data_IF_317063988417
#
_entry.id   IF_317063988417
#
_cell.length_a   1.000
_cell.length_b   1.000
_cell.length_c   1.000
_cell.angle_alpha   90.00
_cell.angle_beta   90.00
_cell.angle_gamma   90.00
#
_symmetry.space_group_name_H-M   'P 1'
#
loop_
_entity.id
_entity.type
_entity.pdbx_description
1 polymer ?
#
# COMPACT_ATOMS: atom_id res chain seq x y z
N UNK A 1 -33.01 38.72 -1.03
CA UNK A 1 -33.43 37.58 0.06
C UNK A 1 -32.75 36.39 -0.59
N UNK A 2 -32.24 35.83 -1.83
CA UNK A 2 -31.54 35.11 -2.82
C UNK A 2 -29.90 35.02 -2.15
N UNK A 3 -29.18 36.05 -1.84
CA UNK A 3 -27.74 35.99 -2.08
C UNK A 3 -27.63 35.49 0.07
N UNK A 4 -28.34 35.48 0.80
CA UNK A 4 -28.30 35.22 2.16
C UNK A 4 -28.66 33.57 2.57
N UNK A 5 -29.55 33.23 1.49
CA UNK A 5 -29.93 31.80 1.81
C UNK A 5 -28.81 31.25 1.00
N UNK A 6 -28.21 31.75 0.24
CA UNK A 6 -27.18 30.48 -0.72
C UNK A 6 -26.10 30.89 -0.31
N UNK A 7 -25.05 31.67 0.84
CA UNK A 7 -24.06 31.69 1.45
C UNK A 7 -24.24 30.66 2.71
N UNK A 8 -25.66 30.65 3.48
CA UNK A 8 -25.77 29.58 4.07
C UNK A 8 -25.68 28.20 3.83
N UNK A 9 -26.71 27.83 2.46
CA UNK A 9 -26.79 26.70 2.44
C UNK A 9 -25.21 25.98 1.95
N UNK A 10 -24.31 27.00 1.25
CA UNK A 10 -23.09 26.50 0.53
C UNK A 10 -22.12 26.30 1.99
N UNK A 11 -22.75 27.03 2.75
CA UNK A 11 -21.81 26.62 4.71
C UNK A 11 -21.86 25.46 5.41
N UNK A 12 -23.12 25.39 4.65
CA UNK A 12 -23.84 23.85 5.79
C UNK A 12 -23.00 22.74 5.06
N UNK A 13 -23.04 22.54 3.58
CA UNK A 13 -22.38 21.54 2.35
C UNK A 13 -20.91 21.44 3.19
N UNK A 14 -20.74 22.91 2.83
CA UNK A 14 -18.78 22.37 3.67
C UNK A 14 -17.96 22.35 4.64
N UNK A 15 -19.39 22.20 5.56
CA UNK A 15 -19.24 21.42 6.98
C UNK A 15 -19.41 20.38 6.89
N UNK A 16 -20.54 19.61 5.95
CA UNK A 16 -20.32 18.23 5.83
C UNK A 16 -19.44 17.81 5.03
N UNK A 17 -18.98 18.11 4.38
CA UNK A 17 -17.80 17.59 3.58
C UNK A 17 -16.77 18.06 4.30
N UNK A 18 -16.17 18.55 5.27
CA UNK A 18 -15.30 18.41 6.46
C UNK A 18 -15.17 17.47 7.34
N UNK A 19 -16.61 16.97 7.64
CA UNK A 19 -17.08 16.30 8.51
C UNK A 19 -16.91 15.05 7.71
N UNK A 20 -17.04 14.27 6.38
CA UNK A 20 -17.37 13.06 5.80
C UNK A 20 -15.20 13.20 5.57
N UNK A 21 -14.97 14.27 5.18
CA UNK A 21 -13.15 14.14 5.21
C UNK A 21 -12.62 13.43 6.43
N UNK A 22 -13.20 14.42 7.58
CA UNK A 22 -12.75 13.94 8.87
C UNK A 22 -12.72 12.40 9.36
N UNK A 23 -14.09 12.25 9.20
CA UNK A 23 -14.49 10.92 9.29
C UNK A 23 -13.66 9.79 8.01
N UNK A 24 -13.57 10.36 6.90
CA UNK A 24 -12.56 9.10 5.96
C UNK A 24 -11.16 9.23 6.57
N UNK A 25 -10.44 10.18 6.81
CA UNK A 25 -8.99 10.55 6.95
C UNK A 25 -9.28 9.41 8.27
N UNK A 26 -9.85 9.59 9.34
CA UNK A 26 -9.44 9.10 10.61
C UNK A 26 -9.72 7.29 10.16
N UNK A 27 -10.63 7.23 9.43
CA UNK A 27 -10.56 5.50 9.15
C UNK A 27 -9.45 5.25 8.38
N UNK A 28 -8.82 5.89 7.50
CA UNK A 28 -7.84 5.46 6.82
C UNK A 28 -6.31 5.70 8.13
N UNK A 29 -6.52 6.51 8.65
CA UNK A 29 -5.45 6.30 9.76
C UNK A 29 -5.26 5.13 10.76
N UNK A 30 -6.51 4.83 10.90
CA UNK A 30 -7.00 3.48 11.78
C UNK A 30 -6.37 2.07 10.99
N UNK A 31 -7.10 2.08 10.02
CA UNK A 31 -6.17 1.39 8.84
C UNK A 31 -5.27 1.00 8.47
N UNK A 32 -4.34 2.38 8.48
CA UNK A 32 -2.63 2.06 8.42
C UNK A 32 -2.10 2.14 9.99
N UNK A 33 -2.57 2.38 10.90
CA UNK A 33 -1.85 1.52 11.87
C UNK A 33 -1.80 0.26 12.26
N UNK A 34 -3.40 -0.43 11.87
CA UNK A 34 -3.22 -1.91 12.05
C UNK A 34 -2.55 -2.21 11.03
N UNK A 35 -2.23 -2.14 9.86
CA UNK A 35 -0.81 -2.29 9.14
C UNK A 35 0.68 -2.39 9.59
N UNK A 36 0.99 -0.96 9.90
CA UNK A 36 1.80 -1.09 10.90
C UNK A 36 2.15 -1.68 11.64
N UNK A 37 1.08 -2.36 12.97
CA UNK A 37 1.52 -3.23 13.83
C UNK A 37 1.60 -4.53 12.78
N UNK A 38 1.02 -4.91 12.40
CA UNK A 38 1.21 -6.03 11.53
C UNK A 38 2.69 -6.18 11.19
N UNK A 39 3.13 -5.34 10.14
CA UNK A 39 4.59 -5.47 9.86
C UNK A 39 5.57 -5.36 11.13
N UNK A 40 5.36 -4.20 11.62
CA UNK A 40 6.38 -4.43 13.40
C UNK A 40 5.92 -6.10 14.25
N UNK A 41 5.36 -6.78 14.24
CA UNK A 41 4.97 -7.93 14.28
C UNK A 41 5.95 -8.76 13.58
N UNK A 42 6.32 -8.84 12.26
CA UNK A 42 6.33 -9.55 11.34
C UNK A 42 8.18 -9.33 10.98
N UNK A 43 8.50 -8.14 11.12
CA UNK A 43 9.71 -7.76 11.17
C UNK A 43 10.36 -7.36 12.25
N UNK A 44 9.62 -7.73 13.89
CA UNK A 44 10.74 -7.23 14.85
C UNK A 44 11.54 -8.74 15.18
N UNK A 45 12.39 -8.02 15.89
CA UNK A 45 13.42 -9.30 16.21
C UNK A 45 13.12 -10.99 16.85
N UNK A 46 13.39 -11.78 16.64
CA UNK A 46 12.67 -13.04 16.64
C UNK A 46 10.83 -13.11 16.24
N UNK A 47 10.51 -12.03 15.60
CA UNK A 47 9.42 -12.02 15.04
C UNK A 47 9.08 -13.04 13.70
N UNK A 48 8.10 -13.28 13.28
CA UNK A 48 7.38 -14.52 12.27
C UNK A 48 8.55 -14.41 11.13
N UNK A 49 9.22 -13.24 10.66
CA UNK A 49 10.21 -13.28 9.54
C UNK A 49 11.40 -14.12 9.93
N UNK A 50 12.05 -13.59 10.73
CA UNK A 50 13.16 -14.21 11.68
C UNK A 50 13.19 -15.51 12.16
N UNK A 51 11.53 -15.94 12.84
CA UNK A 51 11.51 -17.30 12.74
C UNK A 51 11.65 -18.18 11.57
N UNK A 52 10.64 -17.98 10.45
CA UNK A 52 10.33 -18.21 8.93
C UNK A 52 11.99 -18.63 8.58
N UNK A 53 13.02 -17.32 8.30
CA UNK A 53 14.14 -17.99 7.88
C UNK A 53 14.71 -18.70 8.32
N UNK A 54 14.72 -18.93 9.83
CA UNK A 54 15.29 -19.86 10.64
C UNK A 54 15.31 -21.16 10.51
N UNK A 55 13.78 -21.62 10.18
CA UNK A 55 13.53 -22.72 9.67
C UNK A 55 13.84 -22.92 8.39
N UNK A 56 13.62 -22.06 7.51
CA UNK A 56 14.12 -22.36 5.93
C UNK A 56 15.68 -22.67 6.23
N UNK A 57 16.40 -21.87 6.35
CA UNK A 57 17.95 -22.28 6.97
C UNK A 57 18.16 -23.42 7.20
N UNK A 58 17.25 -23.82 8.78
CA UNK A 58 17.17 -25.70 9.18
C UNK A 58 17.15 -26.74 8.44
N UNK A 59 15.81 -26.57 7.27
CA UNK A 59 15.41 -26.85 6.24
C UNK A 59 16.49 -27.21 5.37
N UNK A 60 17.31 -26.43 4.59
CA UNK A 60 18.07 -26.34 3.99
C UNK A 60 19.15 -27.15 4.20
N UNK A 61 19.80 -26.90 5.74
CA UNK A 61 20.94 -27.52 6.39
C UNK A 61 20.55 -29.13 6.39
N UNK A 62 19.55 -29.28 6.76
CA UNK A 62 19.01 -31.16 6.73
C UNK A 62 19.10 -31.64 5.12
N UNK A 63 18.46 -30.97 4.19
CA UNK A 63 18.39 -31.21 3.25
C UNK A 63 20.18 -31.80 2.12
N UNK A 64 20.67 -30.55 2.53
CA UNK A 64 21.93 -30.62 2.14
C UNK A 64 22.88 -31.72 2.63
N UNK A 65 22.88 -31.59 4.09
CA UNK A 65 23.24 -33.13 4.51
C UNK A 65 22.35 -34.22 3.68
N UNK A 66 21.61 -34.72 3.62
CA UNK A 66 20.89 -35.74 2.88
C UNK A 66 21.45 -36.31 1.80
N UNK A 67 21.81 -34.59 1.07
CA UNK A 67 22.63 -34.74 -0.26
C UNK A 67 23.95 -35.23 -0.04
N UNK A 68 25.05 -34.84 1.11
CA UNK A 68 26.09 -34.98 0.98
C UNK A 68 26.77 -33.43 0.29
N UNK A 69 25.62 -32.08 0.01
CA UNK A 69 26.28 -31.35 -0.32
C UNK A 69 26.89 -30.37 0.66
N UNK A 70 28.07 -29.80 0.25
CA UNK A 70 28.79 -28.94 1.59
C UNK A 70 28.17 -26.86 1.29
N UNK A 71 27.47 -27.17 2.20
CA UNK A 71 26.58 -25.73 2.05
C UNK A 71 27.44 -24.39 2.36
N UNK A 72 28.85 -24.60 3.47
CA UNK A 72 29.39 -23.53 3.48
C UNK A 72 30.40 -23.32 2.55
N UNK A 73 30.81 -23.95 1.19
CA UNK A 73 31.32 -23.28 0.15
C UNK A 73 30.49 -23.30 -1.08
N UNK A 74 29.33 -22.94 -0.88
CA UNK A 74 28.12 -23.13 -2.00
C UNK A 74 28.68 -21.54 -2.71
N UNK A 75 28.97 -21.24 -4.66
CA UNK A 75 29.23 -20.32 -4.96
C UNK A 75 27.87 -19.31 -4.61
N UNK A 76 28.35 -17.96 -4.63
CA UNK A 76 27.57 -17.21 -4.46
C UNK A 76 26.28 -17.03 -5.52
N UNK A 77 24.85 -17.03 -4.56
CA UNK A 77 23.56 -17.02 -5.49
C UNK A 77 23.87 -15.77 -6.40
N UNK A 78 24.10 -15.39 -7.73
CA UNK A 78 23.76 -14.08 -8.36
C UNK A 78 22.04 -14.34 -8.39
N UNK A 79 21.33 -12.76 -7.85
CA UNK A 79 20.33 -12.74 -8.06
C UNK A 79 19.73 -12.82 -9.34
N UNK A 80 19.37 -13.61 -9.75
CA UNK A 80 18.61 -13.28 -11.53
C UNK A 80 17.50 -11.61 -11.33
N UNK A 81 18.00 -10.66 -12.01
CA UNK A 81 17.53 -9.63 -11.87
C UNK A 81 16.30 -9.76 -12.38
N UNK A 82 14.95 -9.97 -11.60
CA UNK A 82 13.40 -10.26 -11.88
C UNK A 82 13.76 -8.52 -12.97
N UNK A 83 13.26 -8.82 -13.99
CA UNK A 83 13.17 -7.35 -15.25
C UNK A 83 11.64 -7.23 -14.57
N UNK A 84 11.71 -6.33 -13.53
CA UNK A 84 9.99 -6.07 -13.02
C UNK A 84 9.18 -5.17 -14.34
N UNK A 85 10.21 -4.58 -15.66
CA UNK A 85 9.25 -4.21 -16.74
C UNK A 85 8.32 -5.00 -17.31
N UNK A 86 8.72 -6.88 -16.95
CA UNK A 86 7.52 -7.68 -17.59
C UNK A 86 6.48 -7.79 -16.64
N UNK A 87 6.35 -6.99 -15.43
CA UNK A 87 5.25 -7.49 -14.11
C UNK A 87 4.46 -6.03 -14.09
N UNK A 88 4.57 -5.28 -15.29
CA UNK A 88 4.13 -3.85 -14.99
C UNK A 88 2.24 -4.02 -15.13
N UNK A 89 2.07 -5.42 -15.94
CA UNK A 89 0.33 -5.54 -15.88
C UNK A 89 -0.51 -6.27 -15.35
N UNK A 90 0.13 -6.72 -14.07
CA UNK A 90 -1.03 -7.32 -13.06
C UNK A 90 -0.96 -6.18 -11.93
N UNK A 91 -0.95 -4.86 -12.31
CA UNK A 91 -1.56 -3.68 -10.74
C UNK A 91 -2.36 -2.81 -12.03
N UNK A 92 -2.84 -2.74 -13.01
CA UNK A 92 -3.66 -1.73 -13.72
C UNK A 92 -4.85 -1.55 -13.66
N UNK A 93 -5.52 -1.48 -12.01
CA UNK A 93 -6.65 -1.70 -11.51
C UNK A 93 -6.53 -0.74 -10.12
N UNK A 94 -5.80 0.36 -10.51
CA UNK A 94 -6.31 1.66 -10.06
C UNK A 94 -6.68 2.48 -11.22
N UNK A 95 -7.98 1.78 -11.42
CA UNK A 95 -8.50 3.44 -12.04
C UNK A 95 -8.36 4.14 -11.63
N UNK A 96 -7.56 5.59 -12.50
CA UNK A 96 -8.02 6.98 -11.52
C UNK A 96 -9.14 7.06 -11.98
N UNK A 97 -10.01 7.07 -10.83
CA UNK A 97 -11.15 8.35 -11.31
C UNK A 97 -11.12 9.83 -11.13
N UNK A 98 -10.26 10.12 -12.23
CA UNK A 98 -10.06 11.72 -12.55
C UNK A 98 -11.24 12.47 -12.79
N UNK A 99 -12.77 11.72 -12.55
CA UNK A 99 -14.16 11.85 -13.39
C UNK A 99 -14.60 13.08 -12.77
N UNK A 100 -14.39 13.58 -11.92
CA UNK A 100 -15.15 14.94 -10.98
C UNK A 100 -14.39 16.53 -11.77
N UNK A 101 -13.36 16.79 -11.64
CA UNK A 101 -12.51 17.87 -12.14
C UNK A 101 -12.27 18.05 -13.51
N UNK A 102 -13.81 18.17 -14.09
CA UNK A 102 -13.74 18.53 -15.67
C UNK A 102 -14.39 18.96 -16.27
N UNK A 103 -15.93 19.55 -15.56
CA UNK A 103 -17.10 20.06 -15.85
C UNK A 103 -17.28 21.71 -15.92
N UNK A 104 -16.49 22.29 -15.44
CA UNK A 104 -16.30 23.78 -15.26
C UNK A 104 -15.07 24.59 -16.26
N UNK A 105 -14.68 24.14 -17.31
CA UNK A 105 -14.22 24.99 -18.39
C UNK A 105 -15.51 25.31 -19.53
N UNK A 106 -15.67 25.51 -19.19
CA UNK A 106 -17.43 25.98 -20.42
C UNK A 106 -17.55 27.66 -20.48
N UNK A 107 -16.54 28.19 -21.49
CA UNK A 107 -17.00 29.43 -21.99
C UNK A 107 -16.53 30.66 -21.44
N UNK A 108 -15.48 30.90 -21.53
CA UNK A 108 -14.40 32.93 -22.50
C UNK A 108 -15.33 32.61 -24.02
N UNK A 109 -16.37 33.40 -24.20
CA UNK A 109 -16.44 33.76 -25.48
C UNK A 109 -17.31 35.00 -25.41
N UNK A 110 -16.34 35.99 -25.85
CA UNK A 110 -16.88 37.36 -26.28
C UNK A 110 -17.22 38.32 -25.36
#
# INVERSE_FOLDING_TARGET
>A
MSALGNMVQSTQQLQQDLQNELTTSNQLLRLISIELQQIKYLTSSGGEFESNLTKNSSLVKTLANMQQVDIENLPTFTRKQIDMSMNLTQNASYEEHNTFRNESEMEESQ
#
